data_IF_854495489060
#
_entry.id   IF_854495489060
#
_cell.length_a   1.000
_cell.length_b   1.000
_cell.length_c   1.000
_cell.angle_alpha   90.00
_cell.angle_beta   90.00
_cell.angle_gamma   90.00
#
_symmetry.space_group_name_H-M   'P 1'
#
loop_
_entity.id
_entity.type
_entity.pdbx_description
1 polymer ?
#
# COMPACT_ATOMS: atom_id res chain seq x y z
N UNK A 1 -8.74 -5.65 11.32
CA UNK A 1 -6.92 -5.50 10.23
C UNK A 1 -7.70 -5.68 9.36
N UNK A 2 -6.88 -4.73 7.99
CA UNK A 2 -7.29 -4.64 6.77
C UNK A 2 -7.21 -5.81 6.06
N UNK A 3 -8.05 -6.73 5.47
CA UNK A 3 -7.84 -7.92 4.50
C UNK A 3 -7.72 -7.63 3.02
N UNK A 4 -6.41 -7.50 2.46
CA UNK A 4 -6.32 -7.42 1.17
C UNK A 4 -5.12 -8.75 0.54
N UNK A 5 -6.21 -9.46 0.06
CA UNK A 5 -5.89 -10.60 -0.73
C UNK A 5 -4.67 -10.86 -1.57
N UNK A 6 -3.87 -11.61 -1.93
CA UNK A 6 -3.08 -12.04 -3.18
C UNK A 6 -3.96 -11.88 -4.51
N UNK A 7 -4.87 -12.00 -4.50
CA UNK A 7 -5.68 -12.17 -5.67
C UNK A 7 -6.27 -10.47 -6.06
N UNK A 8 -7.17 -10.07 -4.87
CA UNK A 8 -7.29 -8.46 -4.80
C UNK A 8 -5.76 -7.47 -5.60
N UNK A 9 -4.91 -7.99 -4.60
CA UNK A 9 -3.01 -6.52 -4.89
C UNK A 9 -3.58 -7.11 -6.52
N UNK A 10 -3.34 -8.62 -6.82
CA UNK A 10 -3.24 -9.02 -8.47
C UNK A 10 -4.05 -8.35 -9.57
N UNK A 11 -5.14 -8.33 -9.30
CA UNK A 11 -6.59 -7.82 -9.88
C UNK A 11 -6.16 -5.90 -10.06
N UNK A 12 -5.78 -5.63 -8.63
CA UNK A 12 -5.12 -4.00 -8.88
C UNK A 12 -4.19 -3.87 -9.80
N UNK A 13 -3.17 -4.45 -9.67
CA UNK A 13 -1.53 -4.61 -10.33
C UNK A 13 -2.10 -4.82 -12.14
N UNK A 14 -3.00 -5.71 -12.26
CA UNK A 14 -3.45 -5.77 -13.61
C UNK A 14 -2.61 -7.36 -14.16
N UNK A 15 -2.08 -7.94 -12.88
CA UNK A 15 -1.40 -9.49 -13.04
C UNK A 15 -2.55 -10.49 -13.29
N UNK A 16 -1.86 -11.77 -13.94
CA UNK A 16 -2.39 -12.59 -14.43
C UNK A 16 -2.95 -13.46 -13.13
N UNK A 17 -3.94 -14.39 -12.95
CA UNK A 17 -4.26 -14.74 -11.98
C UNK A 17 -3.33 -16.06 -11.99
N UNK A 18 -2.20 -16.55 -11.99
CA UNK A 18 -1.36 -17.40 -12.16
C UNK A 18 -0.50 -17.70 -10.77
N UNK A 19 -0.03 -18.56 -9.91
CA UNK A 19 1.09 -18.56 -9.08
C UNK A 19 2.25 -17.47 -9.55
N UNK A 20 2.29 -16.94 -8.83
CA UNK A 20 3.84 -15.93 -8.69
C UNK A 20 5.02 -16.51 -9.07
N UNK A 21 5.83 -16.50 -9.80
CA UNK A 21 7.21 -16.31 -9.99
C UNK A 21 7.90 -15.06 -8.90
N UNK A 22 7.06 -14.05 -8.30
CA UNK A 22 7.82 -13.55 -7.41
C UNK A 22 7.02 -13.77 -6.10
N UNK A 23 7.68 -13.68 -4.96
CA UNK A 23 7.57 -14.21 -4.13
C UNK A 23 7.16 -13.16 -3.03
N UNK A 24 7.91 -11.81 -4.11
CA UNK A 24 7.38 -10.84 -3.09
C UNK A 24 6.32 -9.97 -2.75
N UNK A 25 5.19 -10.55 -3.16
CA UNK A 25 3.64 -9.74 -3.35
C UNK A 25 3.59 -10.02 -1.93
N UNK A 26 3.27 -11.04 -1.64
CA UNK A 26 2.94 -11.21 -0.32
C UNK A 26 3.67 -9.97 0.65
N UNK A 27 4.76 -10.33 0.87
CA UNK A 27 5.80 -9.75 1.49
C UNK A 27 5.30 -7.98 1.34
N UNK A 28 5.31 -7.56 -0.05
CA UNK A 28 4.44 -6.08 -0.02
C UNK A 28 3.31 -5.62 0.79
N UNK A 29 2.46 -6.29 0.06
CA UNK A 29 1.21 -6.68 0.98
C UNK A 29 1.18 -6.38 2.33
N UNK A 30 1.89 -7.46 2.98
CA UNK A 30 1.99 -7.45 4.63
C UNK A 30 2.63 -6.17 5.13
N UNK A 31 3.59 -5.62 4.76
CA UNK A 31 4.23 -4.19 5.01
C UNK A 31 3.01 -3.22 4.39
N UNK A 32 2.61 -3.22 3.63
CA UNK A 32 1.57 -1.93 3.33
C UNK A 32 0.51 -2.13 4.10
N UNK A 33 0.28 -3.17 4.43
CA UNK A 33 -0.70 -3.15 5.91
C UNK A 33 -0.47 -3.12 7.22
N UNK A 34 1.00 -3.13 7.37
CA UNK A 34 0.94 -2.90 8.36
C UNK A 34 1.40 -0.98 8.63
N UNK A 35 2.04 -0.60 7.67
CA UNK A 35 1.98 0.87 7.27
C UNK A 35 0.98 1.20 7.31
N UNK A 36 -0.22 1.01 6.77
CA UNK A 36 -1.62 1.49 7.28
C UNK A 36 -2.30 1.59 8.11
N UNK A 37 -1.90 0.45 8.72
CA UNK A 37 -2.45 0.52 10.42
C UNK A 37 -1.59 1.09 11.26
N UNK A 38 -0.28 1.24 11.55
CA UNK A 38 0.65 2.18 12.15
C UNK A 38 0.42 3.10 12.12
N UNK A 39 -0.06 4.11 10.71
CA UNK A 39 -0.57 5.50 10.50
C UNK A 39 -1.76 5.77 11.23
N UNK A 40 -2.83 4.89 10.70
CA UNK A 40 -4.23 5.37 10.71
C UNK A 40 -4.71 4.35 11.11
N UNK A 41 -5.05 3.65 11.93
CA UNK A 41 -5.69 1.81 13.08
C UNK A 41 -6.94 2.60 12.81
N UNK A 42 -7.48 3.04 12.98
CA UNK A 42 -9.25 3.50 13.06
C UNK A 42 -9.70 4.09 11.49
N UNK A 43 -8.81 3.77 10.55
CA UNK A 43 -9.24 4.37 9.41
C UNK A 43 -10.86 3.51 8.65
N UNK A 44 -11.43 3.92 8.33
CA UNK A 44 -12.21 2.74 7.84
C UNK A 44 -11.69 2.28 6.68
N UNK A 45 -12.64 0.73 6.63
CA UNK A 45 -11.79 -0.19 5.92
C UNK A 45 -11.80 -0.49 4.40
N UNK A 46 -12.53 0.27 3.77
CA UNK A 46 -12.64 0.29 2.40
C UNK A 46 -11.12 2.05 2.09
N UNK A 47 -11.19 2.69 2.60
CA UNK A 47 -10.13 3.64 2.83
C UNK A 47 -8.57 2.99 2.96
N UNK A 48 -8.43 2.51 4.20
CA UNK A 48 -7.29 2.13 4.27
C UNK A 48 -7.27 0.43 3.42
N UNK A 49 -7.89 -0.20 2.61
CA UNK A 49 -7.84 -1.24 1.57
C UNK A 49 -7.15 -0.65 0.58
N UNK A 50 -7.72 0.18 0.00
CA UNK A 50 -7.50 1.27 -0.94
C UNK A 50 -6.12 2.09 -1.18
N UNK A 51 -5.74 2.38 0.33
CA UNK A 51 -4.52 2.57 0.65
C UNK A 51 -3.23 1.70 0.53
N UNK A 52 -3.67 0.69 1.29
CA UNK A 52 -3.06 -0.71 1.32
C UNK A 52 -2.66 -0.72 -0.43
N UNK A 53 -3.42 -1.45 -1.84
CA UNK A 53 -3.30 -1.01 -2.99
C UNK A 53 -2.31 -0.40 -3.76
N UNK A 54 -2.68 1.02 -3.50
CA UNK A 54 -1.80 2.23 -3.69
C UNK A 54 -0.33 1.73 -3.30
N UNK A 55 -0.27 1.20 -1.86
CA UNK A 55 1.50 1.19 -1.43
C UNK A 55 1.74 0.03 -2.00
N UNK A 56 0.90 -1.51 -2.02
CA UNK A 56 1.66 -2.27 -2.77
C UNK A 56 2.16 -2.03 -4.46
N UNK A 57 0.88 -1.19 -5.21
CA UNK A 57 1.76 -0.99 -6.06
C UNK A 57 2.43 0.01 -6.08
N UNK A 58 2.72 1.04 -5.60
CA UNK A 58 4.33 1.58 -5.91
C UNK A 58 5.44 0.84 -5.54
N UNK A 59 5.55 -0.20 -4.34
CA UNK A 59 6.55 -1.39 -4.33
C UNK A 59 7.07 -2.02 -4.90
N UNK A 60 5.39 -2.47 -6.16
CA UNK A 60 5.89 -3.40 -7.48
C UNK A 60 6.35 -2.22 -8.03
N UNK A 61 5.92 -1.10 -8.51
CA UNK A 61 6.83 -0.35 -9.58
C UNK A 61 7.84 -0.14 -9.37
N UNK A 62 7.81 0.13 -7.88
CA UNK A 62 9.32 0.43 -7.67
C UNK A 62 10.55 -1.15 -7.89
N UNK A 63 10.18 -2.40 -7.82
CA UNK A 63 11.10 -3.54 -7.39
C UNK A 63 11.19 -3.32 -9.35
N UNK A 64 10.44 -3.26 -10.02
CA UNK A 64 9.70 -3.84 -11.56
C UNK A 64 10.51 -2.63 -12.50
N UNK A 65 11.35 -1.83 -11.67
CA UNK A 65 11.45 -0.13 -13.09
C UNK A 65 10.40 -0.14 -13.53
N UNK A 66 9.32 -0.52 -13.38
CA UNK A 66 7.95 -0.03 -14.29
C UNK A 66 7.20 1.43 -13.84
N UNK A 67 7.55 2.51 -14.34
CA UNK A 67 7.48 3.61 -14.56
C UNK A 67 5.83 3.90 -13.60
N UNK A 68 5.92 3.78 -12.68
CA UNK A 68 3.94 4.15 -11.93
C UNK A 68 3.63 5.45 -12.54
N UNK A 69 3.73 5.98 -13.57
CA UNK A 69 3.62 7.25 -14.05
C UNK A 69 4.06 8.43 -13.03
N UNK A 70 3.85 8.32 -11.43
CA UNK A 70 4.97 9.04 -10.96
C UNK A 70 6.25 8.49 -11.08
N UNK A 71 7.22 8.86 -11.58
CA UNK A 71 8.61 8.31 -10.98
C UNK A 71 8.81 7.72 -9.30
N UNK A 72 9.61 7.14 -9.40
CA UNK A 72 10.57 6.97 -7.94
C UNK A 72 11.04 7.85 -7.32
N UNK A 73 10.49 8.68 -6.26
CA UNK A 73 10.96 9.61 -5.53
C UNK A 73 11.11 9.52 -4.78
N UNK A 74 12.50 9.74 -3.70
CA UNK A 74 12.54 9.21 -3.12
C UNK A 74 12.29 9.97 -1.46
N UNK A 75 11.32 9.31 -0.61
CA UNK A 75 10.65 10.21 0.20
C UNK A 75 9.46 9.09 0.40
N UNK A 76 8.93 9.50 1.79
CA UNK A 76 7.62 9.10 2.46
C UNK A 76 6.29 8.16 1.34
N UNK A 77 6.23 6.65 1.25
CA UNK A 77 5.06 5.87 -0.07
C UNK A 77 4.25 6.02 0.05
N UNK A 78 3.44 6.55 1.55
CA UNK A 78 2.32 6.89 1.76
C UNK A 78 1.54 8.58 1.26
N UNK A 79 3.08 9.24 0.98
CA UNK A 79 2.70 10.90 0.32
C UNK A 79 2.51 10.66 -1.08
N UNK A 80 3.49 9.96 -1.10
CA UNK A 80 3.71 9.84 -3.48
C UNK A 80 2.46 8.52 -3.73
N UNK A 81 1.65 7.77 -2.71
CA UNK A 81 0.40 7.30 -2.83
C UNK A 81 -0.78 7.67 -2.92
N UNK A 82 -0.63 8.88 -2.56
CA UNK A 82 -1.86 10.10 -1.97
C UNK A 82 -2.47 9.74 -1.01
N UNK A 83 -1.82 8.72 0.00
CA UNK A 83 -2.45 7.52 1.14
C UNK A 83 -2.56 8.58 2.54
N UNK A 84 -1.89 9.69 2.30
CA UNK A 84 -1.76 10.86 3.59
C UNK A 84 -2.77 11.50 3.39
N UNK A 85 -3.35 12.01 2.36
CA UNK A 85 -4.60 12.80 2.21
C UNK A 85 -5.65 11.98 3.08
N UNK A 86 -5.78 10.69 2.20
CA UNK A 86 -6.73 9.69 2.53
C UNK A 86 -7.28 9.35 3.84
N UNK A 87 -5.86 9.14 4.75
CA UNK A 87 -5.35 8.31 6.12
C UNK A 87 -5.04 9.36 6.92
N UNK A 88 -5.22 10.92 6.83
CA UNK A 88 -5.03 12.06 7.81
C UNK A 88 -6.29 12.39 8.61
N UNK A 89 -7.29 12.00 8.46
CA UNK A 89 -8.28 11.90 9.40
C UNK A 89 -8.32 11.18 10.84
N UNK A 90 -7.57 9.88 10.16
CA UNK A 90 -7.75 8.87 11.41
C UNK A 90 -6.70 8.39 11.67
N UNK A 91 -5.22 9.73 11.52
CA UNK A 91 -4.22 8.90 11.80
C UNK A 91 -3.37 9.33 13.41
N UNK A 92 -3.16 8.66 13.82
CA UNK A 92 -2.62 8.46 15.25
C UNK A 92 -1.99 9.81 15.15
N UNK A 93 -2.09 10.56 16.60
CA UNK A 93 -1.36 11.64 17.03
C UNK A 93 -0.71 10.75 17.89
N UNK A 94 0.38 10.64 17.75
CA UNK A 94 1.76 9.95 19.42
C UNK A 94 1.62 11.51 19.72
N UNK A 95 1.12 11.37 20.76
CA UNK A 95 1.14 12.70 22.00
C UNK A 95 3.16 12.11 21.70
N UNK A 96 3.45 13.58 21.92
CA UNK A 96 4.79 13.79 21.86
C UNK A 96 4.70 13.52 23.27
N UNK A 97 5.53 12.49 24.36
CA UNK A 97 5.79 12.51 25.89
C UNK A 97 7.06 13.75 25.82
#
# INVERSE_FOLDING_TARGET
>A
MVEVTDAEARAYLGLPDEPDPFPALAGMIAASREAVHNYAPDAPEDTAKLCVLKLVSFHFANRHGVDSGDGPRPGDPMRVTGCIGLLSPYRVRRAVS
#
